data_IF_892299964031
#
_entry.id   IF_892299964031
#
_cell.length_a   1.000
_cell.length_b   1.000
_cell.length_c   1.000
_cell.angle_alpha   90.00
_cell.angle_beta   90.00
_cell.angle_gamma   90.00
#
_symmetry.space_group_name_H-M   'P 1'
#
loop_
_entity.id
_entity.type
_entity.pdbx_description
1 polymer ?
#
# COMPACT_ATOMS: atom_id res chain seq x y z
N UNK A 1 -7.05 -3.48 -18.91
CA UNK A 1 -7.43 -4.17 -18.47
C UNK A 1 -9.45 -3.55 -18.50
N UNK A 2 -9.63 -2.90 -17.26
CA UNK A 2 -10.88 -2.57 -16.68
C UNK A 2 -11.24 -1.62 -17.82
N UNK A 3 -11.32 -1.57 -18.94
CA UNK A 3 -12.41 -0.40 -19.66
C UNK A 3 -12.60 -1.53 -20.60
N UNK A 4 -12.40 -3.06 -20.81
CA UNK A 4 -12.93 -4.03 -21.64
C UNK A 4 -14.19 -4.79 -20.63
N UNK A 5 -15.15 -4.82 -21.99
CA UNK A 5 -16.18 -5.76 -20.94
C UNK A 5 -15.92 -6.80 -20.63
N UNK A 6 -15.11 -7.70 -21.24
CA UNK A 6 -14.62 -9.26 -20.97
C UNK A 6 -13.40 -9.12 -21.59
N UNK A 7 -12.39 -10.04 -21.20
CA UNK A 7 -11.00 -10.46 -20.84
C UNK A 7 -10.83 -11.96 -21.35
N UNK A 8 -10.29 -11.86 -23.05
CA UNK A 8 -9.44 -13.66 -23.23
C UNK A 8 -9.10 -14.69 -22.12
N UNK A 9 -9.54 -15.54 -22.17
CA UNK A 9 -8.37 -16.18 -20.76
C UNK A 9 -7.30 -16.65 -21.15
N UNK A 10 -7.37 -16.94 -22.34
CA UNK A 10 -5.91 -17.61 -22.98
C UNK A 10 -4.92 -16.51 -23.06
N UNK A 11 -5.68 -15.41 -23.25
CA UNK A 11 -4.91 -13.97 -23.34
C UNK A 11 -3.67 -14.03 -21.84
N UNK A 12 -5.29 -14.01 -20.45
CA UNK A 12 -4.94 -13.68 -19.27
C UNK A 12 -3.69 -15.08 -18.99
N UNK A 13 -3.59 -16.32 -19.64
CA UNK A 13 -3.00 -17.37 -19.01
C UNK A 13 -1.83 -17.12 -19.73
N UNK A 14 -1.53 -16.38 -20.87
CA UNK A 14 0.12 -16.33 -21.35
C UNK A 14 0.60 -15.13 -20.75
N UNK A 15 0.03 -13.89 -19.98
CA UNK A 15 0.38 -13.10 -18.92
C UNK A 15 1.20 -13.51 -17.93
N UNK A 16 0.35 -14.58 -17.47
CA UNK A 16 0.66 -15.17 -16.18
C UNK A 16 1.83 -16.54 -16.43
N UNK A 17 2.12 -17.06 -17.82
CA UNK A 17 2.94 -17.89 -18.01
C UNK A 17 4.63 -16.73 -18.15
N UNK A 18 4.31 -15.93 -18.87
CA UNK A 18 5.84 -15.31 -18.72
C UNK A 18 5.88 -14.10 -17.64
N UNK A 19 5.01 -13.80 -17.00
CA UNK A 19 5.40 -13.02 -15.90
C UNK A 19 4.85 -11.31 -16.86
N UNK A 20 4.59 -11.43 -17.85
CA UNK A 20 4.72 -9.57 -18.53
C UNK A 20 2.88 -9.54 -19.06
N UNK A 21 2.93 -8.19 -19.23
CA UNK A 21 1.55 -7.79 -20.23
C UNK A 21 1.88 -7.80 -21.68
N UNK A 22 0.90 -8.32 -22.15
CA UNK A 22 1.19 -8.39 -23.19
C UNK A 22 0.48 -7.06 -23.95
N UNK A 23 1.18 -5.96 -24.65
CA UNK A 23 0.69 -4.47 -25.15
C UNK A 23 -0.23 -5.07 -26.21
N UNK A 24 -1.47 -4.19 -26.49
CA UNK A 24 -2.33 -3.92 -27.52
C UNK A 24 -1.63 -4.53 -28.93
N UNK A 25 -0.61 -3.50 -29.03
CA UNK A 25 -0.11 -3.36 -30.81
C UNK A 25 0.22 -5.00 -30.85
N UNK A 26 1.52 -5.59 -29.57
CA UNK A 26 1.72 -7.31 -29.52
C UNK A 26 0.43 -8.10 -30.40
N UNK A 27 -0.41 -8.05 -29.98
CA UNK A 27 -1.46 -8.89 -29.86
C UNK A 27 -2.46 -8.63 -31.19
N UNK A 28 -2.24 -7.12 -31.42
CA UNK A 28 -3.00 -7.24 -33.40
C UNK A 28 -2.25 -7.91 -34.36
N UNK A 29 -0.31 -7.71 -33.96
CA UNK A 29 0.42 -8.70 -34.51
C UNK A 29 0.49 -9.85 -34.41
N UNK A 30 -0.54 -10.27 -33.62
CA UNK A 30 -0.32 -12.42 -33.60
C UNK A 30 1.03 -12.68 -32.94
N UNK A 31 2.21 -11.87 -32.53
CA UNK A 31 3.19 -12.61 -32.35
C UNK A 31 3.03 -13.67 -30.99
N UNK A 32 2.08 -13.77 -30.36
CA UNK A 32 1.51 -14.51 -28.81
C UNK A 32 1.16 -15.55 -29.32
N UNK A 33 0.64 -16.28 -30.80
CA UNK A 33 0.08 -16.94 -31.54
C UNK A 33 1.04 -18.32 -31.09
N UNK A 34 1.78 -17.65 -31.76
CA UNK A 34 2.96 -18.83 -31.73
C UNK A 34 3.44 -19.14 -30.51
N UNK A 35 3.78 -18.04 -29.43
CA UNK A 35 4.28 -18.74 -28.15
C UNK A 35 3.19 -19.45 -27.46
N UNK A 36 2.15 -19.21 -27.33
CA UNK A 36 0.85 -19.84 -26.94
C UNK A 36 0.61 -21.46 -27.51
N UNK A 37 1.20 -21.70 -28.70
CA UNK A 37 0.93 -23.04 -29.25
C UNK A 37 2.05 -24.05 -29.01
N UNK A 38 3.22 -23.44 -28.89
CA UNK A 38 4.89 -23.77 -27.68
C UNK A 38 4.58 -23.93 -26.39
N UNK A 39 3.48 -22.89 -25.73
CA UNK A 39 3.53 -22.92 -24.28
C UNK A 39 3.41 -24.45 -23.64
N UNK A 40 3.86 -24.66 -22.78
CA UNK A 40 4.03 -25.76 -21.58
C UNK A 40 3.06 -25.40 -20.29
N UNK A 41 2.18 -25.88 -20.32
CA UNK A 41 1.66 -25.62 -18.77
C UNK A 41 2.19 -25.90 -17.89
N UNK A 42 2.44 -25.41 -16.79
CA UNK A 42 3.20 -25.87 -15.34
C UNK A 42 2.17 -25.85 -14.46
N UNK A 43 2.02 -26.71 -13.20
CA UNK A 43 0.67 -26.44 -11.94
C UNK A 43 0.85 -25.30 -11.16
N UNK A 44 1.82 -24.37 -11.53
CA UNK A 44 2.47 -22.80 -10.68
C UNK A 44 1.47 -22.40 -11.63
N UNK A 45 1.50 -22.09 -12.96
CA UNK A 45 0.11 -21.08 -13.59
C UNK A 45 -1.19 -21.79 -13.49
N UNK A 46 -1.56 -22.66 -13.68
CA UNK A 46 -2.66 -23.33 -12.87
C UNK A 46 -3.47 -23.05 -11.90
N UNK A 47 -2.66 -22.91 -10.54
CA UNK A 47 -2.51 -22.53 -9.31
C UNK A 47 -2.89 -21.26 -9.28
N UNK A 48 -1.88 -20.32 -10.18
CA UNK A 48 -1.76 -19.20 -9.96
C UNK A 48 -3.09 -18.29 -10.69
N UNK A 49 -3.50 -18.90 -11.67
CA UNK A 49 -4.70 -18.69 -12.69
C UNK A 49 -6.21 -19.06 -12.12
N UNK A 50 -6.06 -20.36 -11.18
CA UNK A 50 -7.52 -20.73 -10.29
C UNK A 50 -7.47 -19.51 -8.93
N UNK A 51 -6.18 -19.09 -8.74
CA UNK A 51 -6.43 -17.99 -7.66
C UNK A 51 -7.29 -16.30 -7.97
N UNK A 52 -6.78 -16.18 -9.39
CA UNK A 52 -7.28 -15.15 -10.00
C UNK A 52 -8.61 -14.73 -10.45
N UNK A 53 -8.89 -16.63 -10.77
CA UNK A 53 -10.73 -16.85 -11.25
C UNK A 53 -11.37 -16.88 -10.08
N UNK A 54 -11.08 -17.09 -9.35
CA UNK A 54 -11.73 -17.42 -7.92
C UNK A 54 -12.75 -16.37 -7.25
N UNK A 55 -14.05 -16.87 -7.62
CA UNK A 55 -15.31 -16.23 -7.48
C UNK A 55 -15.79 -15.93 -8.84
N UNK A 56 -14.96 -15.38 -10.04
CA UNK A 56 -15.05 -14.52 -11.23
C UNK A 56 -16.48 -15.12 -12.23
N UNK A 57 -17.08 -14.54 -12.66
CA UNK A 57 -18.11 -14.79 -13.77
C UNK A 57 -17.26 -15.03 -15.10
N UNK A 58 -17.22 -16.27 -15.51
CA UNK A 58 -16.89 -16.76 -16.74
C UNK A 58 -17.84 -16.39 -17.71
N UNK A 59 -17.78 -16.09 -18.92
CA UNK A 59 -18.82 -15.45 -20.27
C UNK A 59 -18.03 -16.92 -21.19
N UNK A 60 -19.06 -17.44 -21.89
CA UNK A 60 -19.01 -18.86 -22.54
C UNK A 60 -19.29 -18.06 -24.17
N UNK A 61 -18.60 -18.42 -24.98
CA UNK A 61 -18.78 -17.82 -26.83
C UNK A 61 -18.38 -19.38 -27.71
N UNK A 62 -19.09 -20.12 -27.39
CA UNK A 62 -19.30 -21.64 -27.72
C UNK A 62 -18.90 -20.87 -29.74
N UNK A 63 -19.66 -20.19 -30.13
CA UNK A 63 -19.88 -19.64 -31.67
C UNK A 63 -18.73 -18.37 -31.94
N UNK A 64 -17.70 -18.16 -30.72
CA UNK A 64 -17.36 -16.52 -31.67
C UNK A 64 -15.94 -16.66 -31.13
N UNK A 65 -15.66 -18.27 -30.83
CA UNK A 65 -13.92 -18.52 -30.22
C UNK A 65 -13.21 -17.19 -30.87
N UNK A 66 -11.62 -17.53 -30.53
CA UNK A 66 -10.25 -17.02 -31.10
C UNK A 66 -10.50 -16.54 -32.68
N UNK A 67 -10.51 -15.54 -33.21
CA UNK A 67 -10.64 -15.53 -34.21
C UNK A 67 -9.44 -14.78 -34.79
N UNK A 68 -8.79 -14.75 -36.00
CA UNK A 68 -7.64 -14.09 -37.08
C UNK A 68 -8.00 -14.03 -38.50
N UNK A 69 -7.82 -12.79 -39.03
CA UNK A 69 -8.09 -12.85 -40.47
C UNK A 69 -7.19 -13.59 -41.17
N UNK A 70 -7.34 -13.11 -42.25
CA UNK A 70 -6.25 -14.16 -43.29
C UNK A 70 -4.46 -13.55 -43.14
N UNK A 71 -4.44 -12.40 -42.58
CA UNK A 71 -3.08 -12.10 -42.35
C UNK A 71 -2.42 -12.45 -41.03
N UNK A 72 -3.39 -13.10 -40.36
CA UNK A 72 -3.15 -13.92 -39.07
C UNK A 72 -3.07 -12.66 -37.99
N UNK A 73 -3.71 -11.57 -38.11
CA UNK A 73 -3.73 -10.73 -37.17
C UNK A 73 -5.65 -10.96 -36.05
N UNK A 74 -5.19 -10.66 -34.83
CA UNK A 74 -6.46 -10.87 -33.80
C UNK A 74 -7.54 -9.97 -34.27
N UNK A 75 -8.53 -10.56 -34.43
CA UNK A 75 -9.83 -9.71 -34.47
C UNK A 75 -10.26 -10.02 -32.85
N UNK A 76 -10.16 -8.66 -32.48
CA UNK A 76 -10.92 -8.52 -31.08
C UNK A 76 -12.58 -8.12 -31.47
N UNK A 77 -12.72 -9.21 -30.22
CA UNK A 77 -14.20 -9.81 -30.11
C UNK A 77 -15.01 -8.30 -29.49
N UNK A 78 -16.04 -7.80 -30.39
CA UNK A 78 -17.00 -6.53 -29.44
C UNK A 78 -18.38 -7.73 -28.29
N UNK A 79 -17.34 -7.68 -27.60
CA UNK A 79 -17.61 -8.09 -25.98
C UNK A 79 -19.12 -7.45 -25.71
N UNK A 80 -19.80 -6.34 -26.34
CA UNK A 80 -21.16 -5.67 -25.97
C UNK A 80 -21.73 -6.67 -26.72
N UNK A 81 -21.56 -7.68 -27.46
CA UNK A 81 -22.40 -8.37 -28.39
C UNK A 81 -22.66 -9.50 -27.72
N UNK A 82 -21.99 -10.06 -27.07
CA UNK A 82 -21.96 -11.58 -25.82
C UNK A 82 -22.67 -10.99 -24.51
N UNK A 83 -23.28 -9.80 -24.59
CA UNK A 83 -23.91 -9.46 -22.88
C UNK A 83 -25.15 -11.05 -22.67
N UNK A 84 -26.18 -11.31 -23.77
CA UNK A 84 -26.48 -12.96 -23.39
C UNK A 84 -25.99 -13.85 -23.76
N UNK A 85 -24.70 -13.96 -24.03
CA UNK A 85 -24.02 -15.37 -24.04
C UNK A 85 -23.93 -16.16 -22.35
N UNK A 86 -24.20 -17.31 -22.50
CA UNK A 86 -23.86 -18.19 -21.03
C UNK A 86 -23.21 -17.82 -20.18
N UNK A 87 -22.98 -17.71 -19.31
CA UNK A 87 -21.90 -17.61 -18.41
C UNK A 87 -22.00 -18.34 -16.76
N UNK A 88 -21.07 -18.64 -16.56
CA UNK A 88 -21.16 -19.47 -15.27
C UNK A 88 -20.09 -18.58 -13.70
N UNK A 89 -20.03 -19.38 -12.77
CA UNK A 89 -18.95 -19.17 -11.41
C UNK A 89 -17.47 -20.23 -12.03
N UNK A 90 -16.43 -19.50 -12.01
CA UNK A 90 -15.22 -20.17 -11.63
C UNK A 90 -15.27 -21.42 -11.00
N UNK A 91 -14.97 -22.79 -11.11
CA UNK A 91 -14.84 -23.39 -10.15
C UNK A 91 -13.19 -24.53 -9.98
N UNK A 92 -12.93 -24.88 -11.51
CA UNK A 92 -11.99 -25.97 -11.41
C UNK A 92 -11.28 -25.98 -12.61
N UNK A 93 -9.75 -25.76 -12.57
CA UNK A 93 -9.30 -26.68 -14.34
C UNK A 93 -9.59 -28.30 -14.32
N UNK A 94 -10.11 -28.10 -15.47
CA UNK A 94 -10.24 -29.81 -16.29
C UNK A 94 -8.90 -30.26 -16.87
N UNK A 95 -9.31 -31.35 -17.29
CA UNK A 95 -8.00 -32.03 -18.65
C UNK A 95 -8.04 -30.98 -19.54
N UNK A 96 -7.36 -31.31 -20.38
CA UNK A 96 -7.10 -30.30 -21.68
C UNK A 96 -8.22 -31.07 -23.03
N UNK A 97 -7.78 -30.66 -23.80
CA UNK A 97 -9.25 -30.35 -25.47
C UNK A 97 -9.12 -31.99 -25.86
N UNK A 98 -7.94 -32.66 -25.77
CA UNK A 98 -7.93 -34.22 -25.77
C UNK A 98 -8.89 -35.29 -24.69
N UNK A 99 -9.02 -34.86 -23.96
CA UNK A 99 -10.00 -35.58 -23.20
C UNK A 99 -11.27 -35.93 -23.91
N UNK A 100 -11.96 -37.15 -24.17
CA UNK A 100 -12.47 -38.00 -24.20
C UNK A 100 -13.62 -38.23 -23.74
N UNK A 101 -15.07 -37.65 -24.15
CA UNK A 101 -16.25 -38.30 -23.17
C UNK A 101 -17.25 -38.59 -24.37
N UNK A 102 -18.55 -39.42 -23.62
CA UNK A 102 -19.65 -40.17 -24.42
C UNK A 102 -20.52 -38.78 -24.26
N UNK A 103 -20.70 -38.46 -25.80
CA UNK A 103 -21.98 -37.56 -26.06
C UNK A 103 -23.38 -37.93 -25.46
N UNK A 104 -24.67 -37.29 -26.14
CA UNK A 104 -25.84 -37.11 -25.52
C UNK A 104 -26.17 -38.70 -27.39
N UNK A 105 -26.06 -38.70 -28.11
CA UNK A 105 -25.80 -39.98 -28.86
C UNK A 105 -24.86 -41.08 -28.73
N UNK A 106 -24.42 -41.37 -27.68
CA UNK A 106 -23.42 -42.46 -27.30
C UNK A 106 -22.17 -42.52 -27.91
N UNK A 107 -21.95 -41.75 -28.84
CA UNK A 107 -20.51 -41.72 -29.36
C UNK A 107 -19.48 -41.32 -28.39
N UNK A 108 -18.46 -41.89 -28.22
CA UNK A 108 -17.13 -41.13 -27.71
C UNK A 108 -16.22 -40.03 -28.63
N UNK A 109 -16.15 -39.09 -27.89
CA UNK A 109 -15.53 -37.92 -28.93
C UNK A 109 -14.77 -37.52 -28.01
N UNK A 110 -13.93 -36.93 -28.59
CA UNK A 110 -12.77 -35.69 -28.22
C UNK A 110 -13.27 -34.47 -27.94
N UNK A 111 -13.51 -33.32 -27.05
CA UNK A 111 -13.71 -31.47 -26.59
C UNK A 111 -13.16 -31.51 -28.06
N UNK A 112 -12.11 -31.74 -29.10
CA UNK A 112 -11.66 -31.31 -30.27
C UNK A 112 -12.89 -31.08 -31.15
N UNK A 113 -13.13 -32.51 -31.30
CA UNK A 113 -14.13 -33.25 -32.53
C UNK A 113 -15.48 -32.50 -32.03
N UNK A 114 -16.11 -32.63 -30.97
CA UNK A 114 -16.89 -32.00 -30.35
C UNK A 114 -17.15 -30.03 -30.86
N UNK A 115 -16.15 -29.75 -30.69
CA UNK A 115 -16.02 -28.63 -30.85
C UNK A 115 -16.02 -27.89 -32.97
N UNK A 116 -15.51 -28.88 -33.20
CA UNK A 116 -15.56 -29.08 -34.89
C UNK A 116 -17.04 -29.28 -35.59
N UNK A 117 -17.35 -30.22 -34.61
CA UNK A 117 -18.72 -30.78 -35.61
C UNK A 117 -19.40 -29.82 -35.37
N UNK A 118 -19.52 -29.31 -33.83
CA UNK A 118 -20.97 -28.84 -33.69
C UNK A 118 -21.26 -27.64 -33.57
N UNK A 119 -20.13 -26.88 -33.31
CA UNK A 119 -19.72 -25.21 -33.60
C UNK A 119 -19.32 -25.02 -34.93
N UNK A 120 -18.42 -25.81 -35.56
CA UNK A 120 -17.49 -25.25 -36.72
C UNK A 120 -15.99 -24.39 -36.49
N UNK A 121 -15.71 -24.89 -34.81
CA UNK A 121 -15.09 -24.16 -34.22
C UNK A 121 -13.57 -25.42 -34.30
N UNK A 122 -12.27 -24.73 -34.60
CA UNK A 122 -10.91 -25.73 -34.51
C UNK A 122 -10.22 -25.16 -33.80
N UNK A 123 -10.51 -25.67 -32.44
CA UNK A 123 -9.67 -25.07 -30.84
C UNK A 123 -8.04 -25.08 -31.84
N UNK A 124 -7.19 -24.41 -30.80
CA UNK A 124 -6.18 -23.18 -31.55
C UNK A 124 -5.09 -23.85 -30.76
N UNK A 125 -5.03 -24.17 -29.05
CA UNK A 125 -4.76 -24.32 -28.33
C UNK A 125 -5.04 -25.63 -27.27
N UNK A 126 -5.17 -27.00 -27.69
CA UNK A 126 -6.03 -27.56 -27.62
C UNK A 126 -5.19 -28.37 -26.08
N UNK A 127 -3.51 -28.14 -25.75
CA UNK A 127 -3.09 -28.24 -24.68
C UNK A 127 -3.57 -27.39 -23.28
N UNK A 128 -3.89 -26.84 -23.99
CA UNK A 128 -4.41 -25.92 -22.55
C UNK A 128 -5.73 -26.37 -21.73
N UNK A 129 -5.52 -26.64 -20.51
CA UNK A 129 -6.66 -26.83 -19.94
C UNK A 129 -7.74 -26.51 -19.34
N UNK A 130 -9.00 -27.36 -20.14
CA UNK A 130 -10.38 -26.94 -20.02
C UNK A 130 -10.91 -26.29 -18.29
N UNK A 131 -11.79 -25.34 -18.64
CA UNK A 131 -12.53 -24.88 -17.64
C UNK A 131 -13.63 -25.87 -17.09
N UNK A 132 -13.73 -26.31 -15.99
CA UNK A 132 -14.49 -27.41 -15.56
C UNK A 132 -15.66 -26.63 -15.31
N UNK A 133 -17.02 -26.62 -15.10
CA UNK A 133 -18.10 -25.97 -14.55
C UNK A 133 -18.54 -26.27 -13.44
N UNK A 134 -18.89 -25.78 -12.04
CA UNK A 134 -19.72 -27.05 -11.09
C UNK A 134 -20.72 -27.50 -11.82
N UNK A 135 -20.57 -28.93 -11.52
CA UNK A 135 -22.26 -29.73 -11.85
C UNK A 135 -23.40 -29.26 -10.94
N UNK A 136 -24.59 -29.42 -11.51
CA UNK A 136 -25.78 -29.31 -10.82
C UNK A 136 -25.67 -29.99 -9.76
N UNK A 137 -26.24 -29.70 -8.43
CA UNK A 137 -26.39 -30.47 -7.47
C UNK A 137 -27.60 -31.86 -7.53
N UNK A 138 -28.36 -31.72 -8.66
CA UNK A 138 -29.30 -32.98 -9.01
C UNK A 138 -28.39 -34.05 -10.06
N UNK A 139 -27.15 -33.60 -10.73
CA UNK A 139 -26.28 -34.81 -11.40
C UNK A 139 -24.80 -34.37 -11.07
N UNK A 140 -24.01 -35.02 -9.60
CA UNK A 140 -22.38 -34.74 -9.93
C UNK A 140 -22.11 -35.30 -10.34
N UNK A 141 -22.07 -36.58 -11.03
CA UNK A 141 -21.52 -36.72 -11.76
C UNK A 141 -21.33 -36.35 -13.58
N UNK A 142 -22.11 -35.06 -13.93
CA UNK A 142 -21.96 -34.64 -15.19
C UNK A 142 -21.21 -33.74 -15.47
N UNK A 143 -20.02 -33.36 -16.21
CA UNK A 143 -18.78 -32.79 -16.31
C UNK A 143 -19.30 -31.94 -17.39
N UNK A 144 -18.84 -31.05 -17.10
CA UNK A 144 -18.79 -29.63 -18.24
C UNK A 144 -17.70 -28.65 -18.05
N UNK A 145 -16.94 -29.60 -19.67
CA UNK A 145 -15.51 -28.96 -19.82
C UNK A 145 -15.90 -27.68 -21.16
N UNK A 146 -15.36 -26.78 -20.79
CA UNK A 146 -14.76 -25.02 -21.74
C UNK A 146 -13.29 -24.94 -22.59
N UNK A 147 -13.39 -25.52 -23.40
CA UNK A 147 -12.03 -24.90 -23.71
C UNK A 147 -11.43 -23.14 -23.72
N UNK A 148 -10.46 -22.98 -23.00
CA UNK A 148 -9.90 -21.70 -22.97
C UNK A 148 -10.49 -20.45 -23.73
N UNK A 149 -10.24 -21.10 -25.25
CA UNK A 149 -10.44 -20.02 -26.04
C UNK A 149 -11.94 -19.51 -26.23
N UNK A 150 -12.88 -20.58 -25.81
CA UNK A 150 -13.93 -19.97 -26.05
C UNK A 150 -14.46 -19.42 -24.72
N UNK A 151 -14.01 -19.19 -23.74
CA UNK A 151 -14.05 -18.09 -22.35
C UNK A 151 -13.30 -16.99 -22.21
N UNK A 152 -14.02 -16.01 -22.11
CA UNK A 152 -13.79 -14.62 -21.48
C UNK A 152 -14.41 -14.49 -19.99
N UNK A 153 -13.11 -14.01 -19.28
CA UNK A 153 -13.80 -13.31 -17.68
C UNK A 153 -15.01 -12.30 -18.20
N UNK A 154 -15.96 -12.27 -17.31
CA UNK A 154 -16.83 -11.53 -17.51
C UNK A 154 -16.34 -9.74 -16.73
N UNK A 155 -15.84 -8.91 -17.11
CA UNK A 155 -15.50 -7.78 -16.07
C UNK A 155 -16.47 -7.03 -15.68
N UNK A 156 -17.24 -7.76 -14.71
CA UNK A 156 -18.51 -6.90 -13.80
C UNK A 156 -17.92 -6.59 -12.90
N UNK A 157 -17.04 -5.01 -13.01
CA UNK A 157 -17.09 -3.99 -12.41
C UNK A 157 -17.65 -3.92 -10.50
N UNK A 158 -17.44 -4.83 -9.61
CA UNK A 158 -17.65 -5.01 -8.46
C UNK A 158 -16.58 -4.42 -8.11
N UNK A 159 -16.98 -3.13 -7.01
CA UNK A 159 -16.64 -2.16 -6.21
C UNK A 159 -15.67 -3.72 -5.22
N UNK A 160 -14.17 -3.14 -5.02
CA UNK A 160 -13.92 -4.52 -4.41
C UNK A 160 -13.42 -4.18 -2.79
N UNK A 161 -14.02 -4.72 -2.24
CA UNK A 161 -14.03 -4.16 -0.81
C UNK A 161 -13.52 -4.95 0.34
N UNK A 162 -12.46 -5.84 -0.46
CA UNK A 162 -11.39 -6.52 0.37
C UNK A 162 -10.60 -6.25 0.82
N UNK A 163 -9.16 -6.60 1.53
CA UNK A 163 -8.09 -5.71 1.73
C UNK A 163 -6.97 -5.81 0.70
N UNK A 164 -6.19 -5.21 0.72
CA UNK A 164 -5.51 -4.64 -0.71
C UNK A 164 -4.11 -4.74 0.10
N UNK A 165 -3.30 -5.78 -0.35
CA UNK A 165 -1.71 -5.75 0.23
C UNK A 165 -0.90 -4.63 -0.22
N UNK A 166 -0.01 -4.36 0.34
CA UNK A 166 0.76 -3.08 0.35
C UNK A 166 1.68 -2.74 -1.28
N UNK A 167 2.12 -4.03 -1.72
CA UNK A 167 2.60 -3.86 -2.86
C UNK A 167 1.30 -3.42 -3.92
N UNK A 168 0.39 -4.29 -3.92
CA UNK A 168 -1.07 -3.59 -4.65
C UNK A 168 -1.47 -2.17 -4.37
N UNK A 169 -1.36 -1.64 -3.14
CA UNK A 169 -1.33 0.00 -2.86
C UNK A 169 -0.31 0.51 -4.11
N UNK A 170 1.03 0.30 -3.34
CA UNK A 170 2.06 0.74 -3.68
C UNK A 170 1.81 0.72 -5.84
N UNK A 171 1.58 0.01 -6.46
CA UNK A 171 1.12 -0.54 -7.82
C UNK A 171 -0.07 0.71 -8.04
N UNK A 172 -1.37 -0.01 -7.35
CA UNK A 172 -2.56 1.33 -7.56
C UNK A 172 -2.12 2.83 -7.81
N UNK A 173 -1.16 3.07 -6.97
CA UNK A 173 -0.87 4.62 -6.60
C UNK A 173 -0.09 4.58 -8.05
N UNK A 174 0.82 4.00 -8.41
CA UNK A 174 2.03 4.22 -9.04
C UNK A 174 1.05 4.31 -10.63
N UNK A 175 -0.01 3.78 -10.73
CA UNK A 175 -0.90 3.43 -12.16
C UNK A 175 -1.87 4.44 -11.84
N UNK A 176 -2.81 5.19 -10.56
CA UNK A 176 -3.23 6.07 -10.55
C UNK A 176 -2.66 7.40 -10.60
N UNK A 177 -1.88 7.74 -10.17
CA UNK A 177 -1.11 9.03 -9.80
C UNK A 177 -0.53 9.24 -11.05
N UNK A 178 -1.62 10.48 -11.58
CA UNK A 178 -0.98 11.33 -12.94
C UNK A 178 -0.75 12.94 -12.27
N UNK A 179 0.24 13.61 -13.32
CA UNK A 179 0.28 14.81 -13.18
C UNK A 179 -0.95 15.81 -13.33
N UNK A 180 -1.18 16.99 -13.06
CA UNK A 180 -2.57 17.63 -13.49
C UNK A 180 -2.54 17.95 -15.00
N UNK A 181 -1.72 17.98 -15.66
CA UNK A 181 -1.85 17.87 -17.10
C UNK A 181 -2.52 16.69 -17.51
N UNK A 182 -1.92 16.08 -17.47
CA UNK A 182 -1.60 14.56 -17.43
C UNK A 182 -3.58 13.87 -17.45
N UNK A 183 -4.07 14.58 -16.19
CA UNK A 183 -5.31 14.40 -15.35
C UNK A 183 -6.27 14.69 -16.60
N UNK A 184 -6.00 16.38 -16.54
CA UNK A 184 -6.46 17.23 -17.80
C UNK A 184 -7.18 16.91 -19.08
N UNK A 185 -5.77 16.01 -19.90
CA UNK A 185 -6.24 15.48 -21.04
C UNK A 185 -6.93 13.95 -20.95
N UNK A 186 -6.75 13.34 -19.81
CA UNK A 186 -7.62 11.84 -19.60
C UNK A 186 -9.27 13.11 -19.42
N UNK A 187 -9.50 13.45 -18.44
CA UNK A 187 -10.67 14.06 -18.24
C UNK A 187 -11.24 14.43 -20.06
N UNK A 188 -10.58 15.30 -20.43
CA UNK A 188 -10.84 15.87 -21.76
C UNK A 188 -11.30 14.87 -22.92
N UNK A 189 -10.46 13.78 -23.30
CA UNK A 189 -10.70 12.72 -23.85
C UNK A 189 -11.88 11.82 -23.34
N UNK A 190 -12.06 11.68 -21.91
CA UNK A 190 -13.44 11.06 -21.50
C UNK A 190 -14.62 11.70 -21.48
N UNK A 191 -14.86 13.33 -21.70
CA UNK A 191 -15.69 14.13 -21.89
C UNK A 191 -15.68 14.13 -23.33
N UNK A 192 -15.09 14.05 -24.12
CA UNK A 192 -14.98 14.22 -25.38
C UNK A 192 -15.57 12.60 -25.85
N UNK A 193 -15.48 11.60 -25.38
CA UNK A 193 -15.73 10.63 -26.28
C UNK A 193 -17.57 10.32 -25.93
N UNK A 194 -18.20 10.70 -25.43
CA UNK A 194 -19.63 11.08 -25.69
C UNK A 194 -19.95 12.30 -25.84
N UNK A 195 -21.20 12.54 -26.66
CA UNK A 195 -22.00 14.27 -26.82
C UNK A 195 -22.75 13.67 -25.43
N UNK A 196 -22.02 14.32 -24.39
CA UNK A 196 -22.75 14.98 -23.42
C UNK A 196 -23.22 16.48 -23.82
N UNK A 197 -24.44 16.57 -23.95
CA UNK A 197 -25.08 17.25 -24.25
C UNK A 197 -25.12 18.38 -23.17
N UNK A 198 -24.94 18.45 -22.35
CA UNK A 198 -25.07 19.79 -21.39
C UNK A 198 -23.31 20.28 -20.66
N UNK A 199 -22.40 19.03 -21.02
CA UNK A 199 -20.99 19.04 -20.04
C UNK A 199 -20.22 20.67 -20.64
N UNK A 200 -20.22 21.76 -19.88
CA UNK A 200 -19.38 22.79 -20.29
C UNK A 200 -17.93 22.46 -20.29
N UNK A 201 -17.35 23.59 -21.50
CA UNK A 201 -15.75 23.17 -21.37
C UNK A 201 -15.43 23.50 -20.24
N UNK A 202 -14.26 22.96 -19.54
CA UNK A 202 -13.34 23.69 -18.73
C UNK A 202 -13.43 24.99 -18.30
N UNK A 203 -13.94 25.52 -17.70
CA UNK A 203 -14.11 27.20 -17.36
C UNK A 203 -12.51 27.73 -17.32
N UNK A 204 -11.70 28.51 -17.43
CA UNK A 204 -10.59 29.30 -17.75
C UNK A 204 -11.19 30.23 -16.28
N UNK A 205 -10.81 30.37 -15.15
CA UNK A 205 -11.25 30.83 -13.95
C UNK A 205 -9.77 31.75 -13.57
N UNK A 206 -10.09 33.36 -13.73
CA UNK A 206 -9.33 34.03 -12.68
C UNK A 206 -8.93 33.86 -11.21
N UNK A 207 -8.64 32.82 -11.15
CA UNK A 207 -7.87 32.55 -9.31
C UNK A 207 -7.32 33.20 -8.66
N UNK A 208 -7.38 33.45 -8.11
CA UNK A 208 -5.95 34.28 -6.99
C UNK A 208 -5.29 33.23 -5.87
N UNK A 209 -4.20 33.72 -6.23
CA UNK A 209 -3.23 32.64 -5.15
C UNK A 209 -2.89 33.75 -3.76
N UNK A 210 -3.22 33.00 -2.73
CA UNK A 210 -3.07 34.20 -1.83
C UNK A 210 -1.42 34.37 -1.36
N UNK A 211 -1.30 35.19 -0.63
CA UNK A 211 -0.03 35.68 0.00
C UNK A 211 0.31 34.42 1.00
N UNK A 212 1.39 34.05 0.77
CA UNK A 212 1.88 32.91 2.17
C UNK A 212 2.47 34.10 3.63
N UNK A 213 2.02 33.30 4.21
CA UNK A 213 1.81 33.99 5.64
C UNK A 213 3.72 33.70 6.01
N UNK A 214 4.33 35.00 6.60
CA UNK A 214 5.41 35.11 7.39
C UNK A 214 5.57 34.05 8.83
N UNK A 215 6.65 33.34 8.41
CA UNK A 215 5.90 32.19 10.02
C UNK A 215 7.70 32.70 10.79
N UNK A 216 7.69 33.23 12.06
CA UNK A 216 8.17 33.88 13.14
C UNK A 216 8.96 32.54 13.71
N UNK A 217 10.45 32.61 13.99
CA UNK A 217 10.61 31.70 14.98
C UNK A 217 11.91 32.31 16.02
N UNK A 218 12.30 32.08 17.19
CA UNK A 218 12.86 32.38 17.98
C UNK A 218 14.59 33.12 17.74
N UNK A 219 15.04 32.77 16.79
CA UNK A 219 15.79 33.97 16.40
C UNK A 219 16.17 34.20 14.83
N UNK A 220 15.12 34.09 14.07
CA UNK A 220 14.80 33.94 12.74
C UNK A 220 13.49 34.34 12.32
N UNK A 221 12.70 34.62 10.76
CA UNK A 221 11.53 34.82 9.99
C UNK A 221 12.13 34.33 9.10
N UNK A 222 10.51 33.10 8.72
CA UNK A 222 11.03 32.97 7.13
C UNK A 222 9.40 33.14 6.20
N UNK A 223 9.87 33.86 5.05
CA UNK A 223 8.26 34.03 3.86
C UNK A 223 8.79 33.41 2.50
N UNK A 224 8.22 32.78 2.54
CA UNK A 224 7.75 31.60 1.25
C UNK A 224 7.76 32.39 -0.20
N UNK A 225 8.47 33.27 -0.29
CA UNK A 225 8.71 34.77 -1.25
C UNK A 225 7.79 33.52 -2.57
N UNK A 226 8.66 32.66 -3.04
CA UNK A 226 8.45 31.53 -4.45
C UNK A 226 7.06 30.38 -4.01
N UNK A 227 5.91 31.07 -3.10
CA UNK A 227 5.02 30.14 -2.78
C UNK A 227 5.15 28.77 -3.09
N UNK A 228 6.33 27.85 -2.89
CA UNK A 228 6.41 26.60 -2.66
C UNK A 228 5.72 25.56 -2.18
N UNK A 229 5.35 26.79 -0.83
CA UNK A 229 4.57 25.80 0.12
C UNK A 229 5.05 25.24 1.63
N UNK A 230 6.85 25.08 1.25
CA UNK A 230 6.96 23.83 2.16
C UNK A 230 8.08 24.82 2.39
N UNK A 231 8.67 24.26 3.66
CA UNK A 231 10.14 25.17 4.47
C UNK A 231 10.49 24.40 5.30
N UNK A 232 12.11 24.53 5.82
CA UNK A 232 12.76 23.63 6.83
C UNK A 232 13.38 24.51 8.17
N UNK A 233 12.99 23.99 9.17
CA UNK A 233 13.49 24.64 10.38
C UNK A 233 14.69 23.77 11.38
N UNK A 234 14.82 22.47 10.92
CA UNK A 234 15.97 21.60 11.42
C UNK A 234 17.44 22.04 10.19
N UNK A 235 17.21 21.91 9.56
CA UNK A 235 18.28 22.18 8.29
C UNK A 235 18.22 23.53 7.77
N UNK A 236 18.06 24.75 8.38
CA UNK A 236 18.74 25.98 8.03
C UNK A 236 19.56 26.18 9.31
N UNK A 237 20.76 27.07 8.64
CA UNK A 237 22.15 27.38 9.40
C UNK A 237 21.71 28.75 9.82
N UNK A 238 21.89 29.64 10.82
CA UNK A 238 21.88 28.43 12.30
C UNK A 238 20.34 27.61 12.39
N UNK A 239 19.87 26.49 12.71
CA UNK A 239 18.87 25.94 13.07
C UNK A 239 17.95 26.82 13.80
N UNK A 240 16.45 26.98 12.81
CA UNK A 240 15.36 28.00 13.32
C UNK A 240 14.83 27.06 14.73
N UNK A 241 14.91 28.27 16.24
CA UNK A 241 14.35 28.16 17.34
C UNK A 241 13.40 27.93 17.30
N UNK A 242 12.46 27.44 18.25
CA UNK A 242 11.87 27.86 19.08
C UNK A 242 11.48 29.34 19.76
N UNK A 243 9.81 29.70 19.76
CA UNK A 243 9.88 31.23 20.31
C UNK A 243 9.90 31.45 22.04
N UNK A 244 10.76 32.15 22.05
CA UNK A 244 11.23 32.21 23.60
C UNK A 244 10.22 31.97 24.32
N UNK A 245 8.85 32.23 24.08
CA UNK A 245 8.25 31.82 25.66
C UNK A 245 7.65 30.14 25.54
N UNK A 246 8.47 29.93 24.65
CA UNK A 246 7.61 28.04 24.60
C UNK A 246 8.59 27.25 25.50
N UNK A 247 9.66 27.40 25.75
CA UNK A 247 10.73 27.05 26.76
C UNK A 247 9.96 26.84 27.56
N UNK A 248 8.80 27.80 28.13
CA UNK A 248 8.12 27.85 30.16
C UNK A 248 7.01 26.65 29.43
N UNK A 249 6.87 26.83 31.08
CA UNK A 249 5.20 25.78 31.34
C UNK A 249 4.30 26.54 30.66
N UNK A 250 3.55 26.12 30.32
CA UNK A 250 1.94 26.82 29.97
C UNK A 250 1.30 26.78 31.50
N UNK A 251 1.23 28.10 31.78
CA UNK A 251 0.45 28.42 32.80
C UNK A 251 -1.05 29.39 32.94
N UNK A 252 -2.15 28.84 32.28
CA UNK A 252 -3.68 29.80 32.27
C UNK A 252 -3.72 31.10 33.55
N UNK A 253 -2.86 30.43 34.81
CA UNK A 253 -2.67 32.06 35.23
C UNK A 253 -1.36 32.50 34.81
N UNK A 254 -1.63 33.84 34.55
CA UNK A 254 -0.77 34.90 33.98
C UNK A 254 -0.27 35.45 35.17
N UNK A 255 0.26 35.06 36.33
CA UNK A 255 0.45 35.81 37.60
C UNK A 255 1.57 34.63 38.23
N UNK A 256 1.05 33.33 37.66
CA UNK A 256 2.08 32.09 38.21
C UNK A 256 3.54 32.28 37.74
N UNK A 257 4.59 32.04 38.41
CA UNK A 257 6.20 31.81 38.47
C UNK A 257 5.91 31.05 36.85
N UNK A 258 6.89 31.64 36.01
CA UNK A 258 7.08 30.98 34.40
C UNK A 258 8.27 30.11 35.36
N UNK A 259 8.24 28.75 34.99
CA UNK A 259 9.02 27.70 35.20
C UNK A 259 9.79 27.26 33.67
N UNK A 260 11.29 27.21 34.29
CA UNK A 260 11.63 26.52 32.28
C UNK A 260 11.12 24.83 32.47
N UNK A 261 11.33 24.47 31.25
CA UNK A 261 10.91 23.40 31.18
C UNK A 261 12.23 22.82 30.39
N UNK A 262 12.50 21.15 31.12
CA UNK A 262 13.84 20.81 30.26
C UNK A 262 13.02 19.67 30.56
N UNK A 263 13.21 18.77 29.30
CA UNK A 263 13.23 17.47 28.39
C UNK A 263 13.92 16.53 29.36
N UNK A 264 13.12 15.41 30.00
CA UNK A 264 14.12 14.24 30.43
C UNK A 264 13.64 12.65 29.86
N UNK A 265 14.28 12.38 28.92
CA UNK A 265 13.96 11.02 27.78
C UNK A 265 13.77 9.65 28.88
N UNK A 266 12.79 9.20 28.43
CA UNK A 266 12.87 7.30 28.36
C UNK A 266 12.66 6.99 27.29
N UNK A 267 12.98 5.41 27.59
CA UNK A 267 12.69 4.62 26.22
C UNK A 267 11.71 3.25 26.40
N UNK A 268 11.28 3.23 25.57
CA UNK A 268 10.16 1.71 25.59
C UNK A 268 10.07 1.37 24.13
N UNK A 269 10.71 0.10 23.90
CA UNK A 269 11.42 -1.05 23.32
C UNK A 269 10.17 -1.35 23.04
N UNK A 270 9.23 -1.71 21.46
CA UNK A 270 7.81 -2.50 21.45
C UNK A 270 7.95 -3.43 20.69
N UNK A 271 8.13 -4.77 20.97
CA UNK A 271 8.73 -5.60 20.21
C UNK A 271 7.34 -6.15 19.15
N UNK A 272 7.85 -6.48 18.14
CA UNK A 272 6.66 -7.47 17.17
C UNK A 272 6.31 -8.10 17.63
N UNK A 273 4.78 -8.63 18.20
CA UNK A 273 4.19 -9.67 18.75
C UNK A 273 4.22 -10.89 17.77
N UNK A 274 4.70 -10.64 16.43
CA UNK A 274 5.23 -12.25 15.96
C UNK A 274 6.03 -13.09 16.15
N UNK A 275 7.35 -12.02 17.10
CA UNK A 275 8.18 -12.55 17.74
C UNK A 275 8.11 -13.13 18.83
N UNK A 276 8.70 -13.95 19.84
CA UNK A 276 8.75 -14.37 21.25
C UNK A 276 9.55 -13.24 22.37
N UNK A 277 10.02 -12.66 21.55
CA UNK A 277 11.08 -11.99 22.60
C UNK A 277 11.16 -10.56 21.65
N UNK A 278 11.69 -9.10 22.17
CA UNK A 278 11.71 -8.03 22.02
C UNK A 278 13.34 -7.88 21.23
N UNK A 279 13.46 -8.46 20.10
CA UNK A 279 14.44 -9.17 19.34
C UNK A 279 15.48 -7.61 18.73
N UNK A 280 15.30 -6.82 19.20
CA UNK A 280 16.23 -5.65 18.52
C UNK A 280 17.09 -4.71 19.43
N UNK A 281 18.13 -4.13 19.10
CA UNK A 281 19.07 -3.22 19.88
C UNK A 281 19.11 -2.01 19.35
N UNK A 282 18.91 -0.65 20.22
CA UNK A 282 19.08 0.78 19.62
C UNK A 282 20.34 0.68 20.36
N UNK A 283 20.96 1.96 18.91
CA UNK A 283 22.17 2.52 19.40
C UNK A 283 21.89 3.76 20.19
N UNK A 284 22.12 4.01 21.29
CA UNK A 284 21.95 5.13 22.34
C UNK A 284 22.83 6.09 21.59
N UNK A 285 23.65 5.77 20.17
CA UNK A 285 24.11 7.73 19.75
C UNK A 285 22.96 7.93 18.83
N UNK A 286 21.92 7.17 18.57
CA UNK A 286 20.79 7.65 18.06
C UNK A 286 19.84 8.86 19.42
N UNK A 287 19.59 7.91 20.21
CA UNK A 287 18.83 8.78 21.18
C UNK A 287 19.78 9.88 21.22
N UNK A 288 20.80 10.15 21.99
CA UNK A 288 21.83 11.05 22.22
C UNK A 288 21.85 12.39 21.34
N UNK A 289 21.64 11.90 19.21
CA UNK A 289 21.71 12.87 18.47
C UNK A 289 20.25 13.69 18.34
N UNK A 290 19.36 12.78 18.84
CA UNK A 290 17.56 13.21 19.06
C UNK A 290 17.41 14.04 19.86
N UNK A 291 17.62 13.80 20.92
CA UNK A 291 18.24 15.11 22.39
C UNK A 291 18.89 16.31 21.74
N UNK A 292 20.24 16.16 21.14
CA UNK A 292 20.74 17.50 20.68
C UNK A 292 20.12 17.74 19.79
N UNK A 293 19.73 17.59 18.85
CA UNK A 293 18.84 18.30 17.70
C UNK A 293 17.50 19.05 18.27
N UNK A 294 17.02 18.56 19.20
CA UNK A 294 16.21 19.06 20.14
C UNK A 294 16.87 20.71 20.81
N UNK A 295 17.63 20.32 21.99
CA UNK A 295 17.95 21.31 22.20
C UNK A 295 18.59 22.41 21.40
N UNK A 296 19.24 22.10 19.98
CA UNK A 296 19.39 22.77 18.98
C UNK A 296 18.03 23.69 18.48
N UNK A 297 17.59 23.24 18.05
CA UNK A 297 15.91 23.85 17.90
C UNK A 297 15.47 24.55 19.10
N UNK A 298 16.13 24.57 20.29
CA UNK A 298 15.49 25.70 21.14
C UNK A 298 15.11 24.89 22.12
N UNK A 299 14.39 23.34 22.38
CA UNK A 299 13.91 23.08 23.36
C UNK A 299 14.86 22.40 24.22
N UNK A 300 15.01 23.19 25.61
CA UNK A 300 16.00 22.61 26.63
C UNK A 300 15.95 21.42 27.44
N UNK A 301 16.83 20.47 26.67
CA UNK A 301 17.12 18.84 27.50
C UNK A 301 17.91 18.54 28.86
N UNK A 302 17.73 17.11 29.44
CA UNK A 302 18.67 17.12 30.91
C UNK A 302 20.17 16.40 30.00
N UNK A 303 21.26 17.02 29.87
CA UNK A 303 22.46 16.21 30.07
C UNK A 303 22.88 15.34 30.54
N UNK A 304 23.29 14.23 30.75
CA UNK A 304 24.52 13.33 31.52
C UNK A 304 25.61 13.72 31.44
N UNK A 305 26.26 14.42 30.15
CA UNK A 305 27.91 15.26 30.04
C UNK A 305 26.99 15.92 28.70
N UNK A 306 27.20 17.13 28.84
CA UNK A 306 27.30 18.09 27.52
C UNK A 306 28.21 18.04 26.94
N UNK A 307 29.55 18.15 27.51
CA UNK A 307 30.67 18.44 26.82
C UNK A 307 30.40 17.12 25.55
N UNK A 308 30.49 16.24 25.07
CA UNK A 308 30.38 14.81 25.03
C UNK A 308 29.11 14.61 24.49
N UNK A 309 28.12 15.83 24.43
CA UNK A 309 26.44 15.71 24.32
C UNK A 309 25.96 14.41 24.20
N UNK A 310 26.01 13.87 25.43
CA UNK A 310 25.04 12.87 26.02
C UNK A 310 24.35 13.09 26.95
N UNK A 311 22.78 13.07 26.13
CA UNK A 311 21.70 13.35 27.01
C UNK A 311 21.45 12.54 27.87
N UNK A 312 20.55 12.42 29.31
CA UNK A 312 20.30 11.67 30.30
C UNK A 312 19.04 10.31 29.78
N UNK A 313 19.50 9.08 29.87
CA UNK A 313 18.31 8.07 29.42
C UNK A 313 17.67 8.38 31.12
N UNK A 314 16.53 8.37 31.56
CA UNK A 314 15.89 8.26 32.74
C UNK A 314 15.54 6.57 32.97
N UNK A 315 15.13 6.64 32.03
CA UNK A 315 14.67 4.71 32.12
C UNK A 315 14.45 4.41 30.56
N UNK A 316 14.78 2.91 30.61
CA UNK A 316 14.63 2.31 29.89
C UNK A 316 13.86 0.66 29.98
N UNK A 317 12.43 0.44 28.80
CA UNK A 317 11.91 -0.83 29.35
C UNK A 317 11.42 -1.58 27.90
N UNK A 318 10.81 -2.91 28.16
CA UNK A 318 10.44 -3.24 26.94
C UNK A 318 8.84 -3.50 27.06
N UNK A 319 8.26 -3.92 25.98
CA UNK A 319 6.93 -4.66 25.93
C UNK A 319 6.51 -5.03 24.78
N UNK A 320 5.95 -6.58 24.79
CA UNK A 320 5.96 -7.70 23.75
C UNK A 320 4.13 -7.83 23.94
N UNK A 321 3.53 -7.59 23.13
CA UNK A 321 2.14 -8.44 23.47
C UNK A 321 2.32 -9.65 23.42
N UNK A 322 0.91 -10.10 24.41
CA UNK A 322 1.05 -11.94 24.58
C UNK A 322 2.23 -12.49 25.65
N UNK A 323 3.28 -11.17 25.65
CA UNK A 323 4.01 -11.85 26.51
C UNK A 323 3.76 -10.59 28.11
N UNK A 324 3.67 -9.32 27.68
CA UNK A 324 3.47 -8.64 29.17
C UNK A 324 2.32 -7.93 29.03
N UNK A 325 1.69 -7.77 30.38
CA UNK A 325 0.65 -7.13 30.54
C UNK A 325 0.90 -5.31 30.59
N UNK A 326 -0.30 -4.56 29.45
CA UNK A 326 0.25 -3.41 29.37
C UNK A 326 0.25 -2.38 30.67
N UNK A 327 -0.48 -3.11 31.81
CA UNK A 327 -0.39 -2.17 32.95
C UNK A 327 0.74 -1.74 33.90
N UNK A 328 1.69 -3.29 33.73
CA UNK A 328 2.81 -3.22 34.18
C UNK A 328 3.60 -1.77 33.32
N UNK A 329 3.54 -1.78 31.88
CA UNK A 329 4.33 -0.80 31.29
C UNK A 329 3.33 0.71 32.06
N UNK A 330 2.27 0.74 32.04
CA UNK A 330 1.77 1.69 33.09
C UNK A 330 2.26 2.04 34.44
N UNK A 331 2.37 1.33 35.29
CA UNK A 331 3.30 1.42 36.38
C UNK A 331 4.83 1.98 36.49
N UNK A 332 5.37 1.64 35.45
CA UNK A 332 7.11 2.02 34.76
C UNK A 332 6.33 3.37 34.39
N UNK A 333 5.63 3.58 33.36
CA UNK A 333 5.34 5.23 32.87
C UNK A 333 5.05 6.42 34.17
N UNK A 334 4.32 5.68 35.10
CA UNK A 334 3.58 6.24 36.46
C UNK A 334 5.06 6.99 36.85
N UNK A 335 5.49 6.24 37.26
CA UNK A 335 7.14 5.97 38.02
C UNK A 335 8.03 7.25 37.28
N UNK A 336 7.92 7.67 36.04
CA UNK A 336 9.38 7.94 35.60
C UNK A 336 9.33 9.99 35.91
N UNK A 337 7.64 10.08 36.15
CA UNK A 337 7.59 11.32 36.92
C UNK A 337 7.72 11.34 38.69
N UNK A 338 8.17 10.40 39.32
CA UNK A 338 8.10 10.07 40.19
C UNK A 338 10.01 10.59 40.45
N UNK A 339 10.26 11.31 41.80
CA UNK A 339 11.72 12.00 41.77
C UNK A 339 12.66 12.52 40.86
N UNK A 340 12.04 13.16 39.99
CA UNK A 340 12.64 14.18 38.75
C UNK A 340 13.22 15.04 39.03
N UNK A 341 12.98 15.63 40.72
CA UNK A 341 13.65 16.73 41.12
C UNK A 341 15.10 16.72 41.45
N UNK A 342 15.61 15.14 41.24
CA UNK A 342 17.28 15.49 41.07
C UNK A 342 18.36 15.92 40.04
N UNK A 343 16.70 16.16 38.53
CA UNK A 343 17.19 16.51 37.82
C UNK A 343 17.49 17.85 37.41
N UNK A 344 16.99 18.82 38.04
CA UNK A 344 16.84 20.14 38.24
C UNK A 344 18.07 20.84 38.62
N UNK A 345 18.64 21.84 37.67
CA UNK A 345 19.42 22.92 37.70
C UNK A 345 19.72 23.93 38.56
N UNK A 346 18.29 24.02 38.69
CA UNK A 346 17.66 25.72 39.54
C UNK A 346 16.32 24.97 39.73
N UNK A 347 15.52 25.98 40.89
CA UNK A 347 14.49 25.96 41.55
C UNK A 347 13.33 26.64 40.82
N UNK A 348 13.88 26.95 39.22
CA UNK A 348 12.72 27.91 38.47
C UNK A 348 12.25 26.70 37.64
N UNK A 349 12.94 25.39 37.97
CA UNK A 349 12.72 24.63 36.45
C UNK A 349 11.61 23.38 36.96
N UNK A 350 10.87 23.41 35.44
CA UNK A 350 10.12 21.83 35.64
C UNK A 350 10.64 21.02 34.59
N UNK A 351 11.12 19.06 35.21
CA UNK A 351 11.56 18.39 34.34
C UNK A 351 10.19 17.27 34.00
N UNK A 352 10.16 17.27 32.63
CA UNK A 352 9.17 16.97 31.73
C UNK A 352 9.69 15.41 31.21
N UNK A 353 8.96 14.45 31.74
CA UNK A 353 9.18 13.20 31.04
C UNK A 353 8.68 13.03 30.25
N UNK A 354 9.41 12.25 29.41
CA UNK A 354 9.04 12.14 27.54
C UNK A 354 9.12 10.82 27.17
N UNK A 355 8.84 9.37 26.83
CA UNK A 355 8.86 8.06 26.14
C UNK A 355 8.79 8.49 25.11
N UNK A 356 10.09 7.73 24.47
CA UNK A 356 10.26 7.29 22.97
C UNK A 356 9.92 6.18 22.67
N UNK A 357 8.77 5.74 22.29
CA UNK A 357 8.00 4.39 22.18
C UNK A 357 8.73 4.03 21.22
N UNK A 358 9.58 3.48 20.59
CA UNK A 358 10.42 2.34 19.86
C UNK A 358 9.53 1.44 18.92
N UNK A 359 8.76 1.39 17.99
CA UNK A 359 8.56 -0.12 17.23
C UNK A 359 8.89 -0.77 16.76
N UNK A 360 9.91 -1.92 16.53
CA UNK A 360 10.01 -2.65 16.06
C UNK A 360 9.64 -3.01 14.10
N UNK A 361 8.28 -2.63 14.45
CA UNK A 361 7.45 -2.51 13.21
C UNK A 361 6.32 -1.70 13.12
N UNK A 362 5.91 -1.25 12.30
CA UNK A 362 4.60 -0.68 11.66
C UNK A 362 3.00 -1.58 12.44
N UNK A 363 2.40 -0.75 12.79
CA UNK A 363 1.12 -1.79 13.32
C UNK A 363 0.33 -2.21 12.32
N UNK A 364 0.06 -1.38 11.61
CA UNK A 364 -0.49 -1.42 10.06
C UNK A 364 0.08 -2.60 9.29
N UNK A 365 1.12 -3.04 9.47
CA UNK A 365 1.10 -4.57 9.10
C UNK A 365 0.90 -5.56 9.43
N UNK A 366 0.63 -5.81 11.11
CA UNK A 366 0.31 -6.64 11.59
C UNK A 366 -1.05 -7.12 11.61
N UNK A 367 -2.01 -6.06 11.56
CA UNK A 367 -3.35 -6.14 11.63
C UNK A 367 -3.94 -6.65 10.36
N UNK A 368 -3.19 -6.97 8.96
CA UNK A 368 -2.94 -7.53 8.07
C UNK A 368 -2.98 -8.93 7.58
N UNK A 369 -1.57 -10.02 8.69
CA UNK A 369 -1.50 -10.82 8.81
C UNK A 369 -2.46 -11.62 10.21
N UNK A 370 -2.50 -11.27 11.08
CA UNK A 370 -3.34 -11.50 12.18
C UNK A 370 -4.50 -10.38 13.07
N UNK A 371 -5.89 -10.83 12.83
CA UNK A 371 -6.52 -10.02 13.21
C UNK A 371 -6.77 -10.01 15.01
N UNK A 372 -6.21 -10.77 15.39
CA UNK A 372 -5.98 -11.23 17.17
C UNK A 372 -5.33 -9.85 17.85
N UNK A 373 -4.31 -9.44 16.99
CA UNK A 373 -3.10 -7.82 17.80
C UNK A 373 -3.55 -7.13 17.33
N UNK A 374 -3.36 -6.17 18.65
CA UNK A 374 -4.05 -5.17 19.39
C UNK A 374 -2.86 -3.91 19.03
N UNK A 375 -3.43 -2.46 18.70
CA UNK A 375 -3.00 -1.72 18.14
C UNK A 375 -1.88 -0.86 19.30
N UNK A 376 -0.78 -1.36 19.72
CA UNK A 376 -0.12 -1.06 20.93
C UNK A 376 0.51 0.30 21.12
N UNK A 377 0.67 1.05 19.63
CA UNK A 377 0.61 3.02 19.36
C UNK A 377 -1.01 3.37 19.85
N UNK A 378 -1.92 2.89 19.55
CA UNK A 378 -3.35 3.77 19.91
C UNK A 378 -3.39 3.08 21.63
N UNK A 379 -2.82 2.18 21.94
CA UNK A 379 -3.35 1.30 23.46
C UNK A 379 -2.39 2.03 24.39
N UNK A 380 -1.39 2.44 23.83
CA UNK A 380 0.12 3.60 24.73
C UNK A 380 -0.78 4.43 24.65
N UNK A 381 -0.66 5.60 23.45
CA UNK A 381 -1.23 7.34 23.18
C UNK A 381 -2.57 7.10 24.26
N UNK A 382 -3.37 6.26 24.02
CA UNK A 382 -5.09 6.27 24.76
C UNK A 382 -4.37 6.41 26.22
N UNK A 383 -3.51 5.28 27.28
CA UNK A 383 -2.91 5.50 28.20
C UNK A 383 -2.75 6.51 28.85
N UNK A 384 -1.66 6.53 27.88
CA UNK A 384 -0.91 7.61 28.88
C UNK A 384 -1.32 9.16 28.50
N UNK A 385 -1.95 9.50 27.75
CA UNK A 385 -2.88 10.88 27.38
C UNK A 385 -3.78 10.96 28.32
N UNK A 386 -4.54 9.73 29.23
CA UNK A 386 -5.94 9.65 29.45
C UNK A 386 -5.67 9.20 31.17
N UNK A 387 -4.61 8.99 31.53
CA UNK A 387 -4.39 7.98 32.72
C UNK A 387 -3.19 8.50 33.54
N UNK A 388 -2.34 8.28 32.91
CA UNK A 388 -0.81 8.83 33.26
C UNK A 388 -0.24 10.05 33.16
N UNK A 389 -0.29 10.53 32.22
CA UNK A 389 -0.42 12.56 31.94
C UNK A 389 1.43 12.51 31.57
N UNK A 390 2.19 11.52 30.87
CA UNK A 390 3.59 11.30 30.56
C UNK A 390 3.20 11.45 28.91
N UNK A 391 4.26 12.33 28.17
CA UNK A 391 4.65 12.95 27.22
C UNK A 391 4.87 11.39 26.61
N UNK A 392 4.54 10.99 24.94
CA UNK A 392 5.03 9.84 24.37
C UNK A 392 4.99 10.59 22.85
N UNK A 393 6.30 10.17 22.33
CA UNK A 393 6.27 9.87 20.91
C UNK A 393 6.78 8.41 20.23
N UNK A 394 5.59 8.24 19.07
CA UNK A 394 5.94 7.23 18.56
C UNK A 394 7.04 6.96 17.52
N UNK A 395 8.01 6.25 17.49
CA UNK A 395 9.47 5.96 15.88
C UNK A 395 9.06 4.52 15.71
N UNK A 396 9.82 4.28 14.35
CA UNK A 396 9.90 3.43 14.18
C UNK A 396 11.21 2.73 14.19
N UNK A 397 11.58 2.15 14.99
CA UNK A 397 13.16 1.32 14.50
C UNK A 397 14.11 1.66 13.74
N UNK A 398 13.58 1.63 12.35
CA UNK A 398 14.38 2.00 10.96
C UNK A 398 14.95 3.04 10.98
N UNK A 399 13.97 3.94 11.72
CA UNK A 399 14.06 5.36 11.00
C UNK A 399 14.87 5.98 12.74
N UNK A 400 14.32 5.30 13.65
CA UNK A 400 15.20 5.54 14.83
C UNK A 400 16.80 5.52 14.65
N UNK A 401 17.10 4.15 14.11
CA UNK A 401 18.78 3.62 14.04
C UNK A 401 19.07 4.33 12.65
N UNK A 402 18.63 5.18 12.30
CA UNK A 402 18.93 6.45 11.05
C UNK A 402 19.01 7.51 11.57
N UNK A 403 18.87 7.95 12.55
CA UNK A 403 19.37 9.15 13.01
C UNK A 403 20.74 9.77 13.50
N UNK A 404 21.58 9.47 12.52
CA UNK A 404 22.88 10.58 12.56
C UNK A 404 23.11 11.79 13.17
N UNK A 405 24.64 12.05 13.02
CA UNK A 405 25.19 13.38 14.30
C UNK A 405 24.50 14.80 13.15
N UNK A 406 23.47 14.51 11.98
CA UNK A 406 23.30 15.80 11.14
C UNK A 406 22.05 15.44 10.87
N UNK A 407 21.00 16.61 11.15
CA UNK A 407 19.79 16.10 10.19
C UNK A 407 20.52 15.41 8.63
N UNK A 408 20.03 14.31 8.34
CA UNK A 408 19.86 13.73 7.10
C UNK A 408 19.46 14.77 6.25
N UNK A 409 20.53 15.55 5.40
CA UNK A 409 19.75 15.78 3.95
C UNK A 409 19.23 14.75 3.29
N UNK A 410 17.68 15.14 3.26
CA UNK A 410 16.68 15.02 2.50
C UNK A 410 17.31 14.31 0.90
N UNK A 411 17.56 13.25 0.56
CA UNK A 411 17.65 12.38 -0.34
C UNK A 411 16.46 12.49 -1.13
N UNK A 412 16.08 13.78 -1.73
CA UNK A 412 15.07 13.86 -3.24
C UNK A 412 15.03 12.68 -3.88
N UNK A 413 14.12 12.04 -3.62
CA UNK A 413 13.64 10.72 -4.52
C UNK A 413 14.75 10.81 -5.47
N UNK A 414 15.46 10.10 -6.46
CA UNK A 414 15.44 10.04 -7.78
C UNK A 414 14.26 10.04 -8.21
N UNK A 415 13.63 11.36 -9.34
CA UNK A 415 12.99 11.13 -10.21
C UNK A 415 13.74 10.41 -11.09
N UNK A 416 13.94 9.56 -11.40
CA UNK A 416 14.53 8.61 -12.67
C UNK A 416 13.09 8.69 -13.43
N UNK A 417 13.84 9.93 -14.15
CA UNK A 417 13.47 10.44 -15.52
C UNK A 417 13.57 9.39 -16.26
N UNK A 418 12.47 8.67 -16.51
CA UNK A 418 12.60 7.31 -17.33
C UNK A 418 12.57 8.40 -18.69
N UNK A 419 13.82 8.02 -19.63
CA UNK A 419 13.71 8.48 -20.80
C UNK A 419 12.53 7.88 -21.61
N UNK A 420 11.25 8.95 -22.44
CA UNK A 420 10.67 9.09 -23.22
C UNK A 420 11.17 7.70 -24.25
N UNK A 421 10.56 6.57 -24.29
CA UNK A 421 10.28 5.43 -25.50
C UNK A 421 9.41 4.58 -24.90
#
# INVERSE_FOLDING_TARGET
MFTRPGYPLVRLFWELIHGDTIPDEDIADGKWDADMKNARVTEKNVALMSQVLNKMKILVSNEEGIRFDDQRNYQERDLRRLRNSPTFKFFEFGADSFYEFVNENNETLSIIDHYRGKYGYNIRYPHLPCLRKKPPSRDRNRMFLFPLEVCSLLIDPVRFTGYVSQQLKEQMIQYTTLTAEQRKLVLQNIIGQNPIGDCPPIVDNTDRLLPPPRVVYGNSDFLDSDHLGEWKAVAHEPVRTVLEEAIYKRNRDAKAPKLKKRLLGSILRVGSPMNDTVAFEIDDTCYHNLMRATEEAGQPVCWANREMGQAVIHSSTEYLQGRDLPGVTMDWMTSLSQDTDSYKEAEDEVIVPIVFMIFQIRFTTLNCERPDFQNDYNLFKWMTDNEVGVFTQGILYKTFNSIGLSPAPFIGGNSHRVPLL
#
